data_IF_523642385323
#
_entry.id   IF_523642385323
#
_cell.length_a   1.000
_cell.length_b   1.000
_cell.length_c   1.000
_cell.angle_alpha   90.00
_cell.angle_beta   90.00
_cell.angle_gamma   90.00
#
_symmetry.space_group_name_H-M   'P 1'
#
loop_
_entity.id
_entity.type
_entity.pdbx_description
1 polymer ?
#
# COMPACT_ATOMS: atom_id res chain seq x y z
N UNK A 1 -57.14 51.87 1.54
CA UNK A 1 -57.26 50.59 0.83
C UNK A 1 -57.34 49.20 1.41
N UNK A 2 -58.84 48.90 1.63
CA UNK A 2 -59.02 47.48 2.44
C UNK A 2 -57.67 46.60 2.07
N UNK A 3 -57.44 46.03 3.12
CA UNK A 3 -56.60 45.11 3.61
C UNK A 3 -57.55 43.45 3.41
N UNK A 4 -57.78 42.77 2.83
CA UNK A 4 -58.07 41.46 2.62
C UNK A 4 -57.58 40.60 3.27
N UNK A 5 -57.55 40.06 4.38
CA UNK A 5 -56.85 38.86 4.86
C UNK A 5 -56.70 37.55 3.77
N UNK A 6 -57.43 37.22 3.20
CA UNK A 6 -57.19 36.42 2.02
C UNK A 6 -56.80 36.56 0.78
N UNK A 7 -56.36 38.40 0.82
CA UNK A 7 -55.60 38.56 -0.52
C UNK A 7 -54.27 38.05 -0.53
N UNK A 8 -54.01 37.33 -1.73
CA UNK A 8 -52.80 36.82 -2.16
C UNK A 8 -51.30 38.42 -2.41
N UNK A 9 -50.64 38.30 -2.02
CA UNK A 9 -49.75 39.58 -1.81
C UNK A 9 -49.15 40.09 -3.26
N UNK A 10 -48.76 41.17 -3.86
CA UNK A 10 -47.99 41.57 -4.73
C UNK A 10 -47.11 40.70 -5.23
N UNK A 11 -46.03 40.64 -4.28
CA UNK A 11 -45.11 39.23 -4.03
C UNK A 11 -45.46 38.40 -5.27
N UNK A 12 -46.98 37.32 -4.20
CA UNK A 12 -46.84 36.31 -4.44
C UNK A 12 -47.55 36.24 -5.85
N UNK A 13 -48.23 37.42 -6.65
CA UNK A 13 -48.87 37.25 -7.75
C UNK A 13 -48.30 37.41 -8.90
N UNK A 14 -46.81 38.42 -8.55
CA UNK A 14 -45.68 38.28 -9.28
C UNK A 14 -45.13 36.96 -9.85
N UNK A 15 -44.69 36.31 -8.86
CA UNK A 15 -44.19 35.06 -9.04
C UNK A 15 -45.22 33.95 -9.84
N UNK A 16 -46.65 34.07 -8.96
CA UNK A 16 -47.30 33.02 -9.94
C UNK A 16 -47.37 33.46 -11.51
N UNK A 17 -47.14 34.82 -11.72
CA UNK A 17 -47.54 35.55 -13.22
C UNK A 17 -46.26 34.77 -13.74
N UNK A 18 -45.00 34.81 -13.23
CA UNK A 18 -43.47 34.43 -13.82
C UNK A 18 -44.01 33.11 -14.34
N UNK A 19 -43.98 32.19 -13.92
CA UNK A 19 -44.88 30.67 -14.23
C UNK A 19 -45.51 30.86 -15.37
N UNK A 20 -46.89 31.25 -15.73
CA UNK A 20 -47.73 31.60 -16.93
C UNK A 20 -47.10 32.53 -17.79
N UNK A 21 -46.10 33.48 -17.72
CA UNK A 21 -45.44 34.57 -18.55
C UNK A 21 -44.18 33.95 -19.28
N UNK A 22 -43.73 32.95 -18.56
CA UNK A 22 -42.55 32.05 -19.13
C UNK A 22 -41.21 32.82 -18.81
N UNK A 23 -41.07 33.74 -17.56
CA UNK A 23 -40.24 34.25 -17.28
C UNK A 23 -39.51 34.32 -15.89
N UNK A 24 -38.42 33.55 -15.88
CA UNK A 24 -38.11 32.99 -14.94
C UNK A 24 -37.10 34.36 -13.68
N UNK A 25 -37.63 34.21 -11.96
CA UNK A 25 -37.41 34.97 -11.57
C UNK A 25 -35.74 34.17 -10.93
N UNK A 26 -35.11 34.86 -10.24
CA UNK A 26 -34.44 34.72 -9.18
C UNK A 26 -35.15 33.29 -8.04
N UNK A 27 -33.80 32.35 -7.82
CA UNK A 27 -34.31 31.57 -7.22
C UNK A 27 -34.83 31.42 -5.86
N UNK A 28 -34.25 32.56 -4.89
CA UNK A 28 -34.56 33.39 -4.01
C UNK A 28 -35.67 34.80 -3.53
N UNK A 29 -36.57 34.28 -4.88
CA UNK A 29 -37.11 35.51 -5.02
C UNK A 29 -38.35 35.19 -3.71
N UNK A 30 -38.91 36.67 -3.03
CA UNK A 30 -39.29 36.22 -1.52
C UNK A 30 -41.15 35.94 -1.77
N UNK A 31 -41.17 34.68 -1.25
CA UNK A 31 -42.98 34.34 -0.89
C UNK A 31 -43.69 34.60 -0.15
N UNK A 32 -44.23 35.65 0.41
CA UNK A 32 -44.89 36.07 1.67
C UNK A 32 -46.21 34.79 2.01
N UNK A 33 -46.90 34.31 1.05
CA UNK A 33 -47.83 33.02 1.41
C UNK A 33 -47.09 32.27 0.92
N UNK A 34 -46.43 31.26 1.09
CA UNK A 34 -46.06 30.02 0.61
C UNK A 34 -47.24 28.87 0.52
N UNK A 35 -47.98 28.65 1.53
CA UNK A 35 -49.46 27.98 0.69
C UNK A 35 -49.77 27.98 -0.14
N UNK A 36 -50.97 29.29 0.04
CA UNK A 36 -51.38 30.04 -0.69
C UNK A 36 -50.74 30.13 -2.49
N UNK A 37 -49.50 30.59 -2.70
CA UNK A 37 -49.01 30.17 -3.93
C UNK A 37 -48.49 28.63 -4.63
N UNK A 38 -48.56 27.58 -3.59
CA UNK A 38 -48.38 25.94 -3.76
C UNK A 38 -49.88 25.61 -4.27
N UNK A 39 -50.81 25.96 -3.20
CA UNK A 39 -52.09 25.88 -3.46
C UNK A 39 -52.27 26.19 -5.26
N UNK A 40 -52.44 26.74 -5.61
CA UNK A 40 -52.34 27.46 -7.33
C UNK A 40 -51.87 26.74 -8.03
N UNK A 41 -50.72 26.34 -7.77
CA UNK A 41 -50.11 25.52 -8.84
C UNK A 41 -50.08 23.55 -8.91
N UNK A 42 -50.06 23.33 -10.21
CA UNK A 42 -50.68 22.44 -10.61
C UNK A 42 -49.38 21.58 -11.08
N UNK A 43 -49.72 20.11 -10.99
CA UNK A 43 -48.32 19.33 -11.51
C UNK A 43 -47.37 19.52 -12.06
N UNK A 44 -47.79 20.21 -13.43
CA UNK A 44 -47.27 20.19 -14.83
C UNK A 44 -46.81 22.06 -14.43
N UNK A 45 -46.82 22.89 -13.53
CA UNK A 45 -46.49 23.78 -13.21
C UNK A 45 -44.79 23.80 -12.73
N UNK A 46 -44.37 22.70 -11.88
CA UNK A 46 -43.56 22.33 -11.58
C UNK A 46 -42.72 21.30 -12.27
N UNK A 47 -42.63 21.32 -13.93
CA UNK A 47 -41.97 21.43 -15.12
C UNK A 47 -41.46 21.99 -16.20
N UNK A 48 -41.50 23.37 -15.62
CA UNK A 48 -41.28 24.79 -16.16
C UNK A 48 -39.83 25.81 -14.89
N UNK A 49 -39.10 26.05 -15.42
CA UNK A 49 -38.23 26.53 -15.19
C UNK A 49 -38.20 27.52 -14.19
N UNK A 50 -39.22 28.32 -14.23
CA UNK A 50 -39.81 29.66 -13.43
C UNK A 50 -40.07 28.77 -12.19
N UNK A 51 -40.55 27.70 -12.01
CA UNK A 51 -41.14 26.93 -10.97
C UNK A 51 -39.89 26.78 -9.64
N UNK A 52 -38.80 26.80 -10.33
CA UNK A 52 -37.52 26.70 -9.65
C UNK A 52 -37.08 28.17 -8.30
N UNK A 53 -37.78 27.71 -7.28
CA UNK A 53 -37.42 29.04 -5.78
C UNK A 53 -37.78 28.05 -4.63
N UNK A 54 -36.40 28.25 -4.03
CA UNK A 54 -36.03 27.95 -2.65
C UNK A 54 -37.11 27.96 -1.89
N UNK A 55 -38.16 28.86 -1.27
CA UNK A 55 -39.85 28.86 -0.08
C UNK A 55 -40.03 27.60 -0.50
N UNK A 56 -40.53 27.26 -2.33
CA UNK A 56 -40.95 26.73 -2.44
C UNK A 56 -40.50 25.01 -2.60
N UNK A 57 -39.16 24.88 -2.78
CA UNK A 57 -39.04 23.64 -2.74
C UNK A 57 -38.88 23.11 -1.27
N UNK A 58 -38.59 23.97 -0.37
CA UNK A 58 -38.69 24.07 1.33
C UNK A 58 -39.82 23.50 1.93
N UNK A 59 -40.73 24.26 0.80
CA UNK A 59 -42.16 23.53 1.53
C UNK A 59 -42.51 22.30 1.23
N UNK A 60 -42.16 21.99 -0.20
CA UNK A 60 -42.75 20.94 -0.46
C UNK A 60 -42.06 19.64 -0.29
N UNK A 61 -40.75 20.02 0.43
CA UNK A 61 -39.81 18.89 0.77
C UNK A 61 -40.54 18.35 2.35
N UNK A 62 -40.75 19.76 3.38
CA UNK A 62 -41.31 19.86 4.39
C UNK A 62 -42.78 19.08 4.46
N UNK A 63 -43.50 19.35 3.60
CA UNK A 63 -44.69 18.27 3.23
C UNK A 63 -44.60 16.81 2.60
N UNK A 64 -43.62 16.21 2.23
CA UNK A 64 -43.09 15.37 1.20
C UNK A 64 -44.44 14.32 1.18
N UNK A 65 -45.08 14.10 2.05
CA UNK A 65 -45.93 12.98 2.27
C UNK A 65 -47.24 13.10 1.22
N UNK A 66 -47.42 14.61 1.34
CA UNK A 66 -48.66 14.96 0.05
C UNK A 66 -48.10 15.47 -1.49
N UNK A 67 -47.19 16.07 -1.05
CA UNK A 67 -46.07 16.68 -2.80
C UNK A 67 -45.12 15.69 -3.17
N UNK A 68 -45.54 14.05 -2.95
CA UNK A 68 -44.40 13.43 -3.80
C UNK A 68 -44.39 13.48 -5.54
N UNK A 69 -45.45 13.93 -6.04
CA UNK A 69 -45.75 14.00 -7.68
C UNK A 69 -44.94 15.24 -8.02
N UNK A 70 -45.03 16.22 -7.28
CA UNK A 70 -44.38 17.68 -7.54
C UNK A 70 -43.15 17.67 -7.29
N UNK A 71 -42.73 17.35 -6.59
CA UNK A 71 -41.39 16.78 -5.80
C UNK A 71 -40.45 15.94 -6.89
N UNK A 72 -40.98 15.02 -7.65
CA UNK A 72 -40.54 14.76 -8.82
C UNK A 72 -40.65 14.87 -9.72
N UNK A 73 -41.57 15.61 -10.26
CA UNK A 73 -41.70 16.90 -11.57
C UNK A 73 -40.51 17.77 -11.00
N UNK A 74 -40.10 17.97 -9.78
CA UNK A 74 -39.06 19.31 -9.51
C UNK A 74 -37.68 18.81 -9.83
N UNK A 75 -37.05 17.82 -9.83
CA UNK A 75 -36.29 16.82 -9.37
C UNK A 75 -35.89 16.54 -10.74
N UNK A 76 -37.25 15.95 -11.69
CA UNK A 76 -36.75 15.78 -13.04
C UNK A 76 -36.32 16.91 -13.74
N UNK A 77 -36.85 18.18 -13.51
CA UNK A 77 -36.85 19.10 -14.06
C UNK A 77 -35.30 19.84 -13.78
N UNK A 78 -34.87 19.83 -12.65
CA UNK A 78 -33.59 20.01 -12.26
C UNK A 78 -32.63 19.19 -13.47
N UNK A 79 -32.91 17.61 -13.80
CA UNK A 79 -31.90 16.87 -14.16
C UNK A 79 -31.85 17.56 -15.55
N UNK A 80 -33.09 17.56 -16.18
CA UNK A 80 -32.89 17.37 -17.62
C UNK A 80 -32.78 19.16 -18.08
N UNK A 81 -32.70 20.18 -17.35
CA UNK A 81 -32.00 21.21 -17.70
C UNK A 81 -30.20 21.39 -16.94
N UNK A 82 -29.94 20.23 -16.43
CA UNK A 82 -29.11 20.52 -15.97
C UNK A 82 -28.25 21.73 -14.72
N UNK A 83 -29.88 21.52 -14.24
CA UNK A 83 -29.35 23.32 -12.92
C UNK A 83 -29.22 22.26 -11.86
N UNK A 84 -27.89 21.81 -11.47
CA UNK A 84 -27.11 21.17 -10.79
C UNK A 84 -26.20 22.39 -8.91
N UNK A 85 -26.64 23.76 -10.11
CA UNK A 85 -25.73 24.45 -9.11
C UNK A 85 -27.52 25.01 -8.10
N UNK A 86 -28.51 25.05 -8.76
CA UNK A 86 -30.26 25.25 -7.69
C UNK A 86 -30.23 23.94 -6.30
N UNK A 87 -29.77 22.63 -6.66
CA UNK A 87 -29.49 21.86 -5.52
C UNK A 87 -28.42 22.21 -4.79
N UNK A 88 -27.40 22.80 -4.90
CA UNK A 88 -26.24 23.60 -4.21
C UNK A 88 -26.71 25.08 -3.67
N UNK A 89 -28.01 25.22 -4.17
CA UNK A 89 -28.55 26.84 -3.57
C UNK A 89 -29.36 26.24 -2.66
N UNK A 90 -30.01 25.07 -2.90
CA UNK A 90 -30.64 24.67 -1.63
C UNK A 90 -30.41 24.39 -0.28
N UNK A 91 -29.46 23.60 -0.76
CA UNK A 91 -28.08 22.78 0.46
C UNK A 91 -27.93 24.00 1.20
N UNK A 92 -27.45 25.36 0.58
CA UNK A 92 -26.90 26.77 1.42
C UNK A 92 -28.09 26.85 2.34
N UNK A 93 -29.28 27.41 1.89
CA UNK A 93 -30.20 27.96 2.86
C UNK A 93 -30.90 27.12 3.73
N UNK A 94 -30.48 25.72 3.47
CA UNK A 94 -31.65 25.05 4.05
C UNK A 94 -30.94 24.92 6.31
N UNK A 95 -31.29 24.54 6.85
CA UNK A 95 -31.11 23.84 8.04
C UNK A 95 -30.59 22.58 7.86
N UNK A 96 -30.13 21.89 9.15
CA UNK A 96 -29.45 20.40 9.00
C UNK A 96 -30.74 19.58 8.65
N UNK A 97 -31.84 20.04 9.30
CA UNK A 97 -33.15 18.72 9.06
C UNK A 97 -33.50 18.86 7.41
N UNK A 98 -33.35 20.33 6.66
CA UNK A 98 -34.09 19.43 5.25
C UNK A 98 -32.69 19.89 4.92
N UNK A 99 -31.36 19.91 4.60
CA UNK A 99 -30.35 19.33 4.38
C UNK A 99 -30.32 17.51 4.18
N UNK A 100 -30.71 16.95 5.18
CA UNK A 100 -30.99 15.41 5.52
C UNK A 100 -32.20 15.42 4.44
N UNK A 101 -32.91 16.29 4.43
CA UNK A 101 -34.32 15.80 3.37
C UNK A 101 -34.43 16.00 2.20
N UNK A 102 -33.61 16.66 2.03
CA UNK A 102 -33.09 17.45 0.39
C UNK A 102 -31.40 16.24 0.58
N UNK A 103 -31.23 15.39 1.24
CA UNK A 103 -30.42 14.32 0.44
C UNK A 103 -31.12 13.23 0.17
N UNK A 104 -32.49 13.00 0.75
CA UNK A 104 -33.21 11.48 0.96
C UNK A 104 -34.20 11.61 -0.17
N UNK A 105 -34.56 13.12 -0.79
CA UNK A 105 -34.91 13.57 -2.22
C UNK A 105 -34.13 13.37 -3.16
N UNK A 106 -32.99 13.47 -3.34
CA UNK A 106 -31.82 13.53 -4.36
C UNK A 106 -31.56 12.36 -4.25
N UNK A 107 -31.47 11.33 -3.76
CA UNK A 107 -31.70 9.77 -3.98
C UNK A 107 -32.13 9.39 -4.34
N UNK A 108 -34.37 9.70 -3.62
CA UNK A 108 -34.96 8.98 -4.38
C UNK A 108 -35.39 9.27 -5.73
N UNK A 109 -35.18 10.55 -6.51
CA UNK A 109 -35.17 11.56 -7.74
C UNK A 109 -34.55 11.71 -8.80
N UNK A 110 -33.23 11.99 -8.09
CA UNK A 110 -32.17 12.43 -8.75
C UNK A 110 -30.95 11.84 -8.47
N UNK A 111 -30.36 10.60 -8.00
CA UNK A 111 -29.58 9.46 -7.90
C UNK A 111 -28.50 9.38 -8.87
N UNK A 112 -28.82 9.42 -10.51
CA UNK A 112 -28.10 9.21 -11.47
C UNK A 112 -27.50 10.65 -12.07
N UNK A 113 -27.80 11.76 -11.49
CA UNK A 113 -27.27 12.82 -11.99
C UNK A 113 -26.79 13.45 -10.83
N UNK A 114 -26.25 13.12 -9.79
CA UNK A 114 -25.93 13.44 -8.58
C UNK A 114 -24.65 14.33 -8.83
N UNK A 115 -23.76 13.35 -9.56
CA UNK A 115 -22.58 13.61 -10.23
C UNK A 115 -22.40 14.41 -11.15
N UNK A 116 -23.20 15.46 -11.39
CA UNK A 116 -23.59 16.53 -12.45
C UNK A 116 -23.22 18.18 -11.23
N UNK A 117 -23.27 17.41 -9.80
CA UNK A 117 -22.78 18.89 -9.25
C UNK A 117 -21.18 18.75 -9.40
N UNK A 118 -20.61 17.65 -9.15
CA UNK A 118 -18.74 17.67 -9.52
C UNK A 118 -18.56 18.69 -10.69
N UNK A 119 -19.26 17.65 -11.90
CA UNK A 119 -18.80 18.22 -12.95
C UNK A 119 -18.91 19.69 -13.59
N UNK A 120 -20.14 20.40 -12.72
CA UNK A 120 -20.19 22.18 -13.12
C UNK A 120 -19.33 22.98 -12.52
N UNK A 121 -18.16 23.56 -13.53
CA UNK A 121 -17.60 24.52 -12.62
C UNK A 121 -18.12 25.72 -11.78
N UNK A 122 -19.49 26.08 -12.28
CA UNK A 122 -20.11 27.06 -11.53
C UNK A 122 -20.25 26.51 -10.10
N UNK A 123 -20.06 25.66 -9.21
CA UNK A 123 -20.09 24.87 -8.30
C UNK A 123 -19.06 25.51 -7.64
N UNK A 124 -18.76 26.17 -6.49
CA UNK A 124 -17.45 26.14 -5.75
C UNK A 124 -17.17 25.01 -4.90
N UNK A 125 -15.61 24.60 -5.05
CA UNK A 125 -15.21 23.43 -4.64
C UNK A 125 -15.44 23.42 -3.23
N UNK A 126 -15.52 24.20 -2.13
CA UNK A 126 -16.17 24.13 -0.76
C UNK A 126 -17.31 23.42 -0.93
N UNK A 127 -18.04 24.39 -1.77
CA UNK A 127 -20.06 23.68 -2.10
C UNK A 127 -20.08 22.12 -1.76
N UNK A 128 -19.34 22.24 -3.56
CA UNK A 128 -19.08 20.55 -3.29
C UNK A 128 -18.84 19.33 -2.85
N UNK A 129 -17.95 19.73 -1.63
CA UNK A 129 -16.87 18.89 -0.55
C UNK A 129 -18.60 18.97 0.38
N UNK A 130 -18.54 20.14 0.83
CA UNK A 130 -19.83 19.85 2.18
C UNK A 130 -21.11 19.20 1.23
N UNK A 131 -21.53 19.29 0.48
CA UNK A 131 -22.31 18.25 -0.24
C UNK A 131 -22.43 16.72 -0.14
N UNK A 132 -21.10 16.58 -0.25
CA UNK A 132 -20.45 15.57 -0.58
C UNK A 132 -20.45 14.61 1.02
N UNK A 133 -20.04 15.49 1.84
CA UNK A 133 -20.01 15.39 3.68
C UNK A 133 -20.99 14.75 3.44
N UNK A 134 -21.70 15.92 3.83
CA UNK A 134 -23.45 15.17 3.70
C UNK A 134 -24.17 14.24 3.28
N UNK A 135 -23.63 14.09 1.71
CA UNK A 135 -23.84 12.80 0.95
C UNK A 135 -23.45 11.60 1.84
N UNK A 136 -22.27 11.80 2.35
CA UNK A 136 -21.35 10.18 2.48
C UNK A 136 -21.68 10.22 4.08
N UNK A 137 -22.76 11.11 4.86
CA UNK A 137 -23.21 10.72 6.24
C UNK A 137 -24.64 10.50 5.94
N UNK A 138 -25.32 10.72 4.97
CA UNK A 138 -26.74 10.18 4.51
C UNK A 138 -27.27 9.19 4.05
N UNK A 139 -26.45 8.57 3.16
CA UNK A 139 -26.76 7.46 2.14
C UNK A 139 -26.22 6.16 2.72
N UNK A 140 -26.89 5.20 2.29
CA UNK A 140 -26.11 3.46 2.28
C UNK A 140 -25.70 3.30 1.54
N UNK A 141 -24.75 2.24 1.77
CA UNK A 141 -23.59 1.74 0.73
C UNK A 141 -24.42 1.22 -0.28
N UNK A 142 -25.73 0.86 -1.21
CA UNK A 142 -26.50 0.02 -2.19
C UNK A 142 -26.60 1.85 -2.84
N UNK A 143 -26.93 3.04 -1.96
CA UNK A 143 -27.37 4.12 -2.49
C UNK A 143 -26.05 4.71 -2.99
N UNK A 144 -25.12 4.46 -2.27
CA UNK A 144 -23.43 5.61 -2.62
C UNK A 144 -23.35 4.24 -3.76
N UNK A 145 -23.62 3.35 -4.16
CA UNK A 145 -22.86 2.29 -5.06
C UNK A 145 -23.32 3.05 -6.32
N UNK A 146 -25.53 3.15 -6.82
CA UNK A 146 -26.27 4.10 -7.41
C UNK A 146 -25.41 4.92 -7.95
N UNK A 147 -24.88 5.71 -6.73
CA UNK A 147 -24.61 7.47 -7.47
C UNK A 147 -23.03 7.66 -7.71
N UNK A 148 -22.20 6.85 -7.09
CA UNK A 148 -21.11 6.52 -7.82
C UNK A 148 -20.14 6.05 -8.41
N UNK A 149 -21.00 5.06 -9.13
CA UNK A 149 -21.01 3.93 -9.99
C UNK A 149 -19.53 4.22 -11.25
N UNK A 150 -19.78 6.06 -11.48
CA UNK A 150 -18.54 5.97 -12.72
C UNK A 150 -17.45 6.71 -11.72
N UNK A 151 -17.11 6.54 -10.31
CA UNK A 151 -15.81 6.73 -9.26
C UNK A 151 -15.82 8.01 -9.56
N UNK A 152 -16.90 8.79 -10.05
CA UNK A 152 -16.33 10.41 -10.31
C UNK A 152 -15.87 11.07 -9.15
N UNK A 153 -16.86 10.62 -7.80
CA UNK A 153 -16.94 10.93 -6.41
C UNK A 153 -15.25 10.83 -5.79
N UNK A 154 -15.25 9.42 -5.95
CA UNK A 154 -13.42 9.70 -5.96
C UNK A 154 -12.40 10.24 -6.27
N UNK A 155 -12.68 10.07 -7.44
CA UNK A 155 -11.33 11.08 -8.25
C UNK A 155 -11.74 12.57 -7.84
N UNK A 156 -12.41 13.04 -7.57
CA UNK A 156 -12.87 14.40 -7.06
C UNK A 156 -12.36 14.47 -5.98
N UNK A 157 -12.31 13.58 -5.10
CA UNK A 157 -12.16 13.84 -3.32
C UNK A 157 -10.93 13.18 -3.41
N UNK A 158 -10.09 12.53 -4.03
CA UNK A 158 -8.75 11.89 -3.74
C UNK A 158 -7.96 13.25 -4.16
N UNK A 159 -8.08 13.94 -5.26
CA UNK A 159 -7.25 15.60 -5.96
C UNK A 159 -8.00 16.22 -4.64
N UNK A 160 -8.60 16.20 -3.78
CA UNK A 160 -8.93 17.36 -3.08
C UNK A 160 -8.07 17.55 -2.39
N UNK A 161 -7.29 18.72 -1.88
CA UNK A 161 -6.29 19.14 -0.63
C UNK A 161 -6.94 19.96 0.51
N UNK A 162 -8.00 20.08 0.50
CA UNK A 162 -9.38 20.72 1.50
C UNK A 162 -10.22 19.68 1.95
N UNK A 163 -10.36 18.95 1.49
CA UNK A 163 -12.11 17.81 1.88
C UNK A 163 -11.07 17.31 3.19
N UNK A 164 -10.01 16.69 3.48
CA UNK A 164 -9.68 16.71 4.76
C UNK A 164 -10.15 17.56 5.90
N UNK A 165 -9.86 18.95 5.75
CA UNK A 165 -9.53 20.13 6.74
C UNK A 165 -11.25 20.76 6.68
N UNK A 166 -12.06 20.25 5.74
CA UNK A 166 -13.43 20.80 6.09
C UNK A 166 -14.37 19.41 6.71
N UNK A 167 -13.48 18.26 7.36
CA UNK A 167 -14.37 17.31 7.93
C UNK A 167 -14.27 17.75 9.43
N UNK A 168 -15.27 17.74 9.76
CA UNK A 168 -15.69 17.30 11.12
C UNK A 168 -15.24 15.87 11.87
N UNK A 169 -16.10 15.64 13.23
CA UNK A 169 -16.10 13.99 13.30
C UNK A 169 -16.65 13.60 12.59
N UNK A 170 -16.24 12.38 11.85
CA UNK A 170 -17.36 11.33 11.01
C UNK A 170 -17.50 10.22 11.52
N UNK A 171 -18.88 10.23 11.41
CA UNK A 171 -19.72 8.68 11.62
C UNK A 171 -19.14 7.81 11.54
N UNK A 172 -19.48 6.70 12.05
CA UNK A 172 -19.41 5.27 11.85
C UNK A 172 -20.13 5.14 10.42
N UNK A 173 -21.18 5.83 9.88
CA UNK A 173 -21.83 5.84 8.56
C UNK A 173 -20.94 6.19 7.23
N UNK A 174 -20.33 7.22 7.62
CA UNK A 174 -19.39 7.85 7.03
C UNK A 174 -18.13 7.05 6.20
N UNK A 175 -17.61 7.00 7.32
CA UNK A 175 -16.27 5.62 7.87
C UNK A 175 -16.83 4.50 6.53
N UNK A 176 -17.90 4.29 6.91
CA UNK A 176 -18.54 2.56 6.14
C UNK A 176 -18.35 2.93 4.71
N UNK A 177 -18.96 4.25 4.41
CA UNK A 177 -19.53 4.51 3.36
C UNK A 177 -18.08 4.92 2.53
N UNK A 178 -16.87 5.58 3.22
CA UNK A 178 -15.22 5.43 2.18
C UNK A 178 -14.74 4.41 2.10
N UNK A 179 -15.25 3.34 3.32
CA UNK A 179 -14.18 2.03 3.22
C UNK A 179 -15.01 1.19 2.07
N UNK A 180 -16.32 1.51 1.60
CA UNK A 180 -17.35 0.94 0.54
C UNK A 180 -16.54 1.46 -0.91
N UNK A 181 -16.14 2.71 -0.89
CA UNK A 181 -15.84 3.53 -2.18
C UNK A 181 -14.57 2.81 -1.96
N UNK A 182 -13.61 2.05 -1.56
CA UNK A 182 -12.59 1.93 -1.65
C UNK A 182 -11.39 3.51 -1.29
N UNK A 183 -12.19 4.36 -0.97
CA UNK A 183 -11.34 6.00 -0.76
C UNK A 183 -10.35 6.08 0.35
N UNK A 184 -8.99 6.36 -0.45
CA UNK A 184 -8.08 6.55 0.28
C UNK A 184 -7.28 7.96 -0.04
N UNK A 185 -7.14 8.59 1.72
CA UNK A 185 -6.19 10.33 0.96
C UNK A 185 -5.24 9.94 0.66
N UNK A 186 -4.68 10.75 -0.54
CA UNK A 186 -3.48 10.93 -0.99
C UNK A 186 -2.23 11.04 0.40
N UNK A 187 -2.70 12.12 0.77
CA UNK A 187 -1.79 12.79 1.78
C UNK A 187 -2.44 13.26 3.24
N UNK A 188 -1.77 12.67 4.55
CA UNK A 188 -2.56 12.96 5.68
C UNK A 188 -1.61 14.08 6.36
N UNK A 189 -1.86 15.16 6.77
CA UNK A 189 -0.69 16.02 7.56
C UNK A 189 -0.93 15.29 9.33
N UNK A 190 0.32 15.88 9.69
CA UNK A 190 0.50 15.66 10.82
C UNK A 190 -0.13 16.13 11.64
N UNK A 191 -1.20 17.33 11.76
CA UNK A 191 -1.38 18.55 12.55
C UNK A 191 -2.83 17.76 12.40
N UNK A 192 -3.48 16.92 11.64
CA UNK A 192 -4.76 16.18 11.65
C UNK A 192 -4.64 14.76 12.48
N UNK A 193 -3.43 14.48 12.68
CA UNK A 193 -3.33 13.36 13.20
C UNK A 193 -4.03 13.70 14.99
N UNK A 194 -3.47 14.97 15.74
CA UNK A 194 -3.72 15.34 16.54
C UNK A 194 -5.05 15.70 16.85
N UNK A 195 -5.88 15.24 16.72
CA UNK A 195 -8.01 15.19 16.49
C UNK A 195 -8.14 14.09 16.97
N UNK A 196 -9.70 14.07 17.05
CA UNK A 196 -10.32 12.60 17.11
C UNK A 196 -10.62 11.61 15.26
N UNK A 197 -10.28 13.11 14.20
CA UNK A 197 -10.30 12.80 13.01
C UNK A 197 -9.47 12.23 12.38
N UNK A 198 -8.07 12.66 12.67
CA UNK A 198 -6.77 11.79 12.59
C UNK A 198 -7.02 10.70 12.61
N UNK A 199 -6.97 10.18 13.92
CA UNK A 199 -7.29 9.21 14.34
C UNK A 199 -8.13 7.86 14.27
N UNK A 200 -9.39 8.49 13.50
CA UNK A 200 -9.97 7.90 13.19
C UNK A 200 -9.59 7.52 11.31
N UNK A 201 -9.01 8.25 11.13
CA UNK A 201 -8.14 7.99 9.90
C UNK A 201 -7.13 6.93 9.38
N UNK A 202 -6.17 6.90 10.73
CA UNK A 202 -5.54 6.10 10.87
C UNK A 202 -6.22 4.36 10.71
N UNK A 203 -6.72 4.47 12.34
CA UNK A 203 -7.61 3.28 12.85
C UNK A 203 -8.38 2.66 11.75
N UNK A 204 -8.98 3.51 10.91
CA UNK A 204 -9.78 3.05 9.71
C UNK A 204 -9.02 2.83 8.21
N UNK A 205 -7.51 2.92 8.23
CA UNK A 205 -6.59 2.86 7.43
C UNK A 205 -7.28 3.54 6.05
N UNK A 206 -7.75 4.81 6.47
CA UNK A 206 -8.36 5.79 5.38
C UNK A 206 -7.34 6.64 4.39
N UNK A 207 -5.95 5.67 4.71
CA UNK A 207 -4.88 6.66 3.97
C UNK A 207 -4.04 5.78 2.70
N UNK A 208 -3.57 6.22 1.67
CA UNK A 208 -2.48 5.17 0.99
C UNK A 208 -1.58 5.13 1.35
N UNK A 209 -1.23 3.92 1.20
CA UNK A 209 0.52 3.16 1.37
C UNK A 209 0.94 4.28 0.37
N UNK A 210 2.11 5.02 1.29
CA UNK A 210 3.29 5.95 0.54
C UNK A 210 4.22 6.29 1.80
N UNK A 211 5.29 6.89 1.48
CA UNK A 211 6.34 7.30 2.08
C UNK A 211 5.99 8.16 3.50
N UNK A 212 4.93 9.60 2.73
CA UNK A 212 4.63 10.48 3.55
C UNK A 212 3.71 10.04 4.78
N UNK A 213 2.75 9.25 4.17
CA UNK A 213 1.91 9.30 5.03
C UNK A 213 2.27 7.97 6.50
N UNK A 214 3.05 7.32 5.94
CA UNK A 214 3.72 5.84 6.54
C UNK A 214 4.56 6.77 7.59
N UNK A 215 5.49 7.25 6.67
CA UNK A 215 6.43 8.70 7.69
C UNK A 215 5.79 9.34 9.08
N UNK A 216 4.19 10.06 8.41
CA UNK A 216 3.45 10.82 9.37
C UNK A 216 2.77 10.13 10.44
N UNK A 217 2.40 8.42 10.13
CA UNK A 217 1.67 7.79 10.81
C UNK A 217 2.53 7.20 11.91
N UNK A 218 3.96 6.84 11.70
CA UNK A 218 4.98 6.20 12.59
C UNK A 218 5.95 7.51 13.12
N UNK A 219 5.80 8.54 13.17
CA UNK A 219 6.20 10.05 13.64
C UNK A 219 5.52 10.33 14.98
N UNK A 220 3.79 10.52 14.57
CA UNK A 220 2.41 10.55 15.35
C UNK A 220 2.60 9.28 16.34
N UNK A 221 1.86 8.53 15.92
CA UNK A 221 1.14 7.23 16.83
C UNK A 221 2.64 6.22 17.42
N UNK A 222 4.00 6.52 16.95
CA UNK A 222 4.86 5.62 17.13
C UNK A 222 5.93 6.52 17.87
N UNK A 223 6.18 7.56 17.74
CA UNK A 223 7.44 8.57 17.89
C UNK A 223 8.74 8.29 17.64
N UNK A 224 8.11 7.46 15.93
CA UNK A 224 9.73 7.82 15.60
C UNK A 224 10.08 8.67 14.54
N UNK A 225 11.17 9.38 14.67
CA UNK A 225 11.49 10.30 13.93
C UNK A 225 13.02 10.38 13.22
N UNK A 226 13.20 10.92 12.05
CA UNK A 226 14.49 10.80 11.65
C UNK A 226 14.61 10.21 9.98
N UNK A 227 15.92 9.95 9.41
CA UNK A 227 15.81 9.43 8.23
C UNK A 227 16.08 7.94 8.23
N UNK A 228 16.08 7.15 9.85
CA UNK A 228 15.90 5.58 10.03
C UNK A 228 14.23 4.94 9.40
N UNK A 229 13.82 6.30 9.15
CA UNK A 229 12.14 5.99 8.37
C UNK A 229 12.52 5.11 7.19
N UNK A 230 13.32 5.70 6.51
CA UNK A 230 13.68 5.41 4.72
C UNK A 230 14.33 4.22 4.78
N UNK A 231 15.60 3.67 5.42
CA UNK A 231 15.95 2.83 5.52
C UNK A 231 15.74 1.05 6.71
N UNK A 232 15.09 1.77 7.85
CA UNK A 232 14.97 0.60 8.33
C UNK A 232 12.86 0.27 8.86
N UNK A 233 12.70 0.65 7.71
CA UNK A 233 10.97 1.00 7.26
C UNK A 233 9.74 -0.19 7.93
N UNK A 234 10.15 -1.67 7.54
CA UNK A 234 9.30 -2.29 7.92
C UNK A 234 9.99 -3.11 9.23
N UNK A 235 11.25 -2.45 9.25
CA UNK A 235 11.28 -3.25 11.15
C UNK A 235 11.11 -2.21 11.86
N UNK A 236 10.89 -1.00 11.89
CA UNK A 236 9.69 -0.15 12.40
C UNK A 236 8.59 -0.36 12.49
N UNK A 237 7.95 -0.97 11.40
CA UNK A 237 7.01 -0.84 12.03
C UNK A 237 6.53 -2.47 11.97
N UNK A 238 7.31 -3.35 12.35
CA UNK A 238 6.58 -4.79 13.19
C UNK A 238 7.13 -4.88 14.09
N UNK A 239 8.13 -3.93 14.93
CA UNK A 239 8.38 -3.76 15.75
C UNK A 239 7.82 -3.07 16.97
N UNK A 240 6.72 -2.61 16.51
CA UNK A 240 5.65 -1.86 16.78
C UNK A 240 4.17 -2.62 17.46
N UNK A 241 4.23 -3.92 17.08
CA UNK A 241 2.99 -4.92 16.95
C UNK A 241 1.43 -3.73 16.92
N UNK A 242 0.98 -3.58 15.98
CA UNK A 242 -0.05 -2.59 15.57
C UNK A 242 -0.95 -1.84 14.42
N UNK A 243 -1.70 -1.31 14.33
CA UNK A 243 -2.43 -1.23 13.61
C UNK A 243 -2.00 -0.85 12.18
N UNK A 244 -0.76 -0.34 12.50
CA UNK A 244 -0.56 -0.05 11.03
C UNK A 244 0.35 -1.37 10.55
N UNK A 245 1.17 -2.26 11.58
CA UNK A 245 1.42 -3.51 10.98
C UNK A 245 0.39 -4.50 10.19
N UNK A 246 -0.70 -4.27 10.97
CA UNK A 246 -1.80 -4.81 10.08
C UNK A 246 -2.27 -4.50 8.79
N UNK A 247 -2.45 -3.32 8.73
CA UNK A 247 -2.52 -3.06 7.13
C UNK A 247 -1.62 -3.12 6.30
N UNK A 248 -0.11 -2.88 6.82
CA UNK A 248 1.11 -3.28 5.38
C UNK A 248 1.14 -4.61 5.25
N UNK A 249 0.65 -5.38 6.44
CA UNK A 249 0.99 -7.28 6.08
C UNK A 249 -0.13 -7.48 4.97
N UNK A 250 -1.69 -6.93 5.63
CA UNK A 250 -2.52 -6.85 4.15
C UNK A 250 -2.21 -6.19 3.10
N UNK A 251 -1.54 -5.62 2.68
CA UNK A 251 -1.07 -4.78 1.60
C UNK A 251 0.67 -4.53 1.20
N UNK A 252 1.09 -5.82 1.96
CA UNK A 252 2.60 -6.08 2.00
C UNK A 252 3.15 -6.35 0.57
N UNK A 253 2.89 -6.81 -0.59
CA UNK A 253 3.48 -6.23 -1.97
C UNK A 253 2.92 -5.07 -2.42
N UNK A 254 2.25 -4.10 -2.70
CA UNK A 254 1.80 -2.69 -2.75
C UNK A 254 2.71 -1.89 -1.91
N UNK A 255 2.96 -2.64 -0.59
CA UNK A 255 3.89 -1.65 0.69
C UNK A 255 5.57 -1.86 0.21
N UNK A 256 6.06 -3.02 -0.24
CA UNK A 256 6.88 -3.45 -0.82
C UNK A 256 7.48 -2.81 -1.79
N UNK A 257 6.76 -2.35 -3.20
CA UNK A 257 6.74 -1.64 -4.26
C UNK A 257 6.72 -0.12 -3.69
N UNK A 258 6.56 0.51 -2.82
CA UNK A 258 6.67 1.99 -1.95
C UNK A 258 7.63 2.11 -1.76
N UNK A 259 8.50 1.27 -0.57
CA UNK A 259 9.22 0.99 0.24
C UNK A 259 10.38 0.89 -0.44
N UNK A 260 10.70 -0.10 -1.50
CA UNK A 260 11.72 0.15 -2.69
C UNK A 260 12.25 1.59 -3.40
N UNK A 261 10.98 2.22 -3.64
CA UNK A 261 10.79 3.44 -4.17
C UNK A 261 11.91 4.68 -3.27
N UNK A 262 11.25 4.26 -1.93
CA UNK A 262 11.55 5.90 -0.89
C UNK A 262 12.97 5.30 -0.24
N UNK A 263 13.54 4.04 -0.28
CA UNK A 263 14.30 3.42 0.32
C UNK A 263 16.02 4.26 -0.26
N UNK A 264 16.06 4.33 -1.43
CA UNK A 264 17.27 5.02 -2.36
C UNK A 264 18.31 3.92 -2.21
N UNK A 265 17.77 2.54 -2.65
CA UNK A 265 18.52 1.63 -2.66
C UNK A 265 19.00 1.19 -1.30
N UNK A 266 19.03 1.68 -0.52
CA UNK A 266 19.70 1.30 1.21
C UNK A 266 18.91 0.83 2.69
N UNK A 267 18.50 -0.45 2.54
CA UNK A 267 17.85 -0.79 3.77
C UNK A 267 18.87 -1.30 4.47
N UNK A 268 18.28 -1.15 5.51
CA UNK A 268 19.27 -1.69 7.22
C UNK A 268 18.43 -2.49 8.19
N UNK A 269 17.09 -3.12 7.93
CA UNK A 269 16.41 -3.47 8.09
C UNK A 269 17.17 -4.84 9.23
N UNK A 270 16.29 -4.92 10.50
CA UNK A 270 17.23 -5.94 11.04
C UNK A 270 16.74 -7.32 10.50
N UNK A 271 17.46 -8.04 11.34
CA UNK A 271 17.85 -9.95 9.98
C UNK A 271 16.71 -10.27 10.10
N UNK A 272 15.75 -10.26 11.37
CA UNK A 272 14.89 -11.29 12.18
C UNK A 272 13.82 -10.60 10.76
N UNK A 273 13.52 -9.64 10.31
CA UNK A 273 12.38 -9.03 9.74
C UNK A 273 12.64 -8.91 8.11
N UNK A 274 14.13 -8.94 7.36
CA UNK A 274 15.00 -9.57 6.29
C UNK A 274 14.05 -11.19 6.12
N UNK A 275 14.16 -11.60 6.90
CA UNK A 275 13.92 -13.78 6.41
C UNK A 275 12.19 -12.94 6.36
N UNK A 276 11.46 -12.43 6.77
CA UNK A 276 10.31 -12.25 6.30
C UNK A 276 9.83 -11.68 5.34
N UNK A 277 10.43 -11.11 4.88
CA UNK A 277 10.22 -10.36 3.85
C UNK A 277 10.32 -11.20 2.73
N UNK A 278 11.74 -11.83 2.72
CA UNK A 278 12.25 -12.94 1.43
C UNK A 278 11.68 -14.07 1.43
N UNK A 279 11.33 -14.60 2.22
CA UNK A 279 10.24 -15.71 2.17
C UNK A 279 8.73 -15.64 2.21
N UNK A 280 8.12 -14.09 2.20
CA UNK A 280 6.94 -14.05 1.88
C UNK A 280 6.54 -14.14 -0.05
N UNK A 281 5.69 -15.31 0.02
CA UNK A 281 5.45 -15.57 -1.07
C UNK A 281 4.07 -14.43 -1.94
N UNK A 282 3.64 -13.45 -0.95
CA UNK A 282 2.43 -13.05 -1.25
C UNK A 282 3.88 -12.23 -2.25
N UNK A 283 4.69 -11.40 -1.76
CA UNK A 283 5.60 -10.08 -2.40
C UNK A 283 5.72 -10.95 -3.68
N UNK A 284 5.64 -10.47 -4.88
CA UNK A 284 6.58 -10.56 -6.08
C UNK A 284 7.97 -10.89 -5.89
N UNK A 285 8.29 -11.70 -6.46
CA UNK A 285 9.65 -12.39 -7.35
C UNK A 285 10.67 -11.20 -7.10
N UNK A 286 10.25 -10.48 -7.70
CA UNK A 286 11.42 -9.53 -8.63
C UNK A 286 11.82 -8.08 -7.40
N UNK A 287 10.40 -7.83 -6.67
CA UNK A 287 10.53 -7.29 -5.70
C UNK A 287 11.28 -7.42 -4.14
N UNK A 288 11.07 -9.12 -4.13
CA UNK A 288 11.99 -9.52 -3.01
C UNK A 288 13.46 -9.60 -3.43
N UNK A 289 14.34 -9.61 -4.78
CA UNK A 289 15.29 -9.68 -5.56
C UNK A 289 16.00 -8.66 -5.32
N UNK A 290 15.02 -7.32 -5.83
CA UNK A 290 15.57 -5.65 -5.48
C UNK A 290 15.56 -5.47 -3.69
N UNK A 291 14.80 -6.21 -3.31
CA UNK A 291 14.94 -5.89 -2.16
C UNK A 291 16.21 -6.31 -1.47
N UNK A 292 16.90 -7.60 -1.83
CA UNK A 292 18.07 -7.90 -1.05
C UNK A 292 19.04 -6.74 -1.81
N UNK A 293 19.15 -6.93 -2.92
CA UNK A 293 19.90 -6.05 -3.59
C UNK A 293 19.90 -4.80 -3.13
N UNK A 294 19.30 -3.97 -2.10
CA UNK A 294 19.37 -2.59 -1.61
C UNK A 294 19.82 -3.04 -0.15
N UNK A 295 19.90 -4.50 0.42
CA UNK A 295 20.42 -4.57 1.98
C UNK A 295 21.90 -4.22 1.87
N UNK A 296 22.15 -3.91 3.34
CA UNK A 296 23.92 -3.48 3.33
C UNK A 296 24.40 -3.87 4.58
N UNK A 297 23.41 -5.15 5.44
CA UNK A 297 23.57 -5.73 6.13
C UNK A 297 24.57 -7.34 5.90
N UNK A 298 25.72 -7.62 6.24
CA UNK A 298 26.38 -8.83 5.70
C UNK A 298 26.23 -9.82 6.96
N UNK A 299 25.29 -10.32 7.06
CA UNK A 299 25.27 -11.31 8.19
C UNK A 299 24.12 -12.54 8.48
N UNK A 300 23.40 -12.53 7.10
CA UNK A 300 22.39 -13.58 6.38
C UNK A 300 22.81 -15.22 6.61
N UNK A 301 22.25 -16.10 7.15
CA UNK A 301 22.25 -17.46 7.30
C UNK A 301 20.72 -17.91 6.03
N UNK A 302 21.45 -18.75 5.63
CA UNK A 302 20.92 -19.07 3.79
C UNK A 302 20.21 -20.12 4.37
N UNK A 303 20.64 -20.79 5.58
CA UNK A 303 19.49 -21.52 5.84
C UNK A 303 18.18 -21.21 6.25
N UNK A 304 17.83 -19.89 6.56
CA UNK A 304 16.65 -19.40 6.77
C UNK A 304 16.03 -18.78 5.81
N UNK A 305 16.54 -18.60 4.36
CA UNK A 305 15.91 -18.51 3.32
C UNK A 305 15.21 -19.64 2.67
N UNK A 306 14.29 -19.74 1.99
CA UNK A 306 13.61 -20.99 1.27
C UNK A 306 14.00 -21.00 -0.13
N UNK A 307 13.99 -19.89 -0.75
CA UNK A 307 14.25 -19.62 -2.52
C UNK A 307 15.63 -19.69 -2.68
N UNK A 308 16.03 -20.75 -3.50
CA UNK A 308 17.16 -20.80 -4.15
C UNK A 308 17.70 -19.65 -4.93
N UNK A 309 17.06 -19.21 -5.71
CA UNK A 309 17.47 -17.67 -6.58
C UNK A 309 17.90 -16.37 -5.89
N UNK A 310 17.14 -16.72 -4.32
CA UNK A 310 16.87 -15.50 -3.27
C UNK A 310 18.76 -15.85 -2.76
N UNK A 311 19.06 -17.21 -2.70
CA UNK A 311 19.97 -17.50 -2.12
C UNK A 311 21.20 -17.18 -2.94
N UNK A 312 21.06 -17.55 -3.56
CA UNK A 312 22.27 -17.14 -4.93
C UNK A 312 22.32 -15.65 -5.63
N UNK A 313 21.40 -14.64 -5.13
CA UNK A 313 21.42 -12.92 -4.81
C UNK A 313 22.64 -13.33 -3.67
N UNK A 314 21.93 -13.44 -2.69
CA UNK A 314 22.95 -13.17 -1.12
C UNK A 314 24.17 -13.56 -1.33
N UNK A 315 24.14 -14.91 -1.81
CA UNK A 315 25.86 -14.79 -1.71
C UNK A 315 27.07 -13.83 -3.15
N UNK A 316 26.33 -13.89 -4.22
CA UNK A 316 26.98 -12.77 -5.16
C UNK A 316 27.00 -11.73 -4.62
N UNK A 317 26.01 -10.94 -3.56
CA UNK A 317 25.90 -9.70 -3.18
C UNK A 317 26.75 -9.34 -2.17
N UNK A 318 27.81 -11.09 -1.64
CA UNK A 318 28.06 -11.45 -0.30
C UNK A 318 27.54 -10.19 1.22
N UNK A 319 26.25 -10.54 0.94
CA UNK A 319 25.00 -10.87 2.39
C UNK A 319 25.32 -12.00 3.20
N UNK A 320 25.56 -13.14 2.82
CA UNK A 320 25.58 -13.53 3.99
C UNK A 320 27.02 -13.79 5.05
N UNK A 321 26.78 -14.18 5.84
CA UNK A 321 27.63 -14.54 6.50
C UNK A 321 28.80 -15.65 6.50
N UNK A 322 30.02 -15.07 6.16
CA UNK A 322 31.30 -15.52 5.10
C UNK A 322 31.74 -16.84 7.01
N UNK A 323 30.67 -18.09 6.58
CA UNK A 323 31.57 -19.10 7.88
C UNK A 323 30.79 -20.28 7.63
N UNK A 324 31.25 -21.49 8.14
CA UNK A 324 31.41 -22.44 7.76
C UNK A 324 30.17 -23.20 7.06
N UNK A 325 29.04 -22.59 7.70
CA UNK A 325 27.02 -23.55 7.58
C UNK A 325 27.04 -22.71 6.58
N UNK A 326 27.06 -21.14 6.28
CA UNK A 326 26.24 -21.22 4.70
C UNK A 326 27.46 -21.05 3.61
N UNK A 327 28.85 -21.93 3.82
CA UNK A 327 29.20 -22.38 2.75
C UNK A 327 28.96 -23.71 2.51
N UNK A 328 28.78 -24.75 3.51
CA UNK A 328 28.02 -25.88 3.24
C UNK A 328 27.01 -25.94 3.02
N UNK A 329 26.14 -25.13 3.48
CA UNK A 329 24.60 -25.03 3.16
C UNK A 329 24.58 -25.27 1.77
N UNK A 330 25.02 -23.46 1.49
CA UNK A 330 24.79 -23.48 -0.48
C UNK A 330 25.47 -24.76 -0.55
N UNK A 331 26.55 -24.81 -0.88
CA UNK A 331 27.38 -26.31 -1.47
C UNK A 331 26.62 -27.34 -1.89
N UNK A 332 25.18 -27.69 -0.37
CA UNK A 332 25.02 -29.05 -0.69
C UNK A 332 23.63 -28.55 -1.77
N UNK A 333 23.19 -27.28 -1.81
CA UNK A 333 21.84 -26.91 -2.65
C UNK A 333 22.51 -26.97 -4.04
N UNK A 334 23.91 -26.66 -4.38
CA UNK A 334 24.15 -26.28 -5.97
C UNK A 334 24.92 -27.68 -6.32
N UNK A 335 24.26 -28.78 -5.94
CA UNK A 335 24.68 -30.30 -6.92
C UNK A 335 26.49 -30.68 -5.97
N UNK A 336 26.25 -30.22 -4.84
CA UNK A 336 27.58 -30.90 -3.85
C UNK A 336 28.64 -30.70 -4.44
N UNK A 337 28.60 -29.20 -5.15
CA UNK A 337 30.03 -28.88 -6.31
C UNK A 337 30.24 -26.73 -5.91
N UNK A 338 31.62 -26.62 -5.87
CA UNK A 338 32.47 -25.54 -5.58
C UNK A 338 31.71 -24.85 -6.70
N UNK A 339 30.59 -24.00 -6.92
CA UNK A 339 30.25 -23.00 -8.28
C UNK A 339 30.55 -22.29 -8.04
N UNK A 340 31.01 -21.20 -9.18
CA UNK A 340 31.47 -19.98 -9.15
C UNK A 340 31.31 -18.97 -8.34
N UNK A 341 29.83 -18.98 -7.75
CA UNK A 341 29.72 -17.66 -7.30
C UNK A 341 29.78 -18.08 -5.77
N UNK A 342 30.15 -19.84 -5.26
CA UNK A 342 30.34 -19.94 -4.08
C UNK A 342 32.32 -19.70 -3.65
N UNK A 343 32.61 -20.05 -4.94
CA UNK A 343 34.17 -19.83 -4.72
C UNK A 343 34.50 -17.95 -4.81
N UNK A 344 33.64 -17.06 -5.45
CA UNK A 344 33.94 -15.62 -5.49
C UNK A 344 33.66 -15.43 -4.13
N UNK A 345 32.34 -15.87 -3.63
CA UNK A 345 31.98 -15.70 -2.41
C UNK A 345 33.29 -15.93 -1.01
N UNK A 346 34.05 -17.18 -0.81
CA UNK A 346 34.79 -17.77 0.14
C UNK A 346 36.20 -17.12 -0.64
N UNK A 347 36.42 -16.59 -1.31
CA UNK A 347 37.68 -15.30 -1.97
C UNK A 347 37.28 -14.48 -1.55
N UNK A 348 36.63 -13.47 -1.80
CA UNK A 348 36.08 -12.34 -1.57
C UNK A 348 36.50 -11.73 -0.10
N UNK A 349 35.93 -12.94 0.96
CA UNK A 349 35.91 -12.88 2.41
C UNK A 349 37.70 -13.83 3.06
N UNK A 350 38.75 -13.75 2.34
CA UNK A 350 39.56 -14.87 2.87
C UNK A 350 40.48 -14.27 4.16
N UNK A 351 40.37 -13.04 4.48
CA UNK A 351 40.66 -12.46 5.39
C UNK A 351 39.86 -12.23 6.25
N UNK A 352 38.34 -12.85 6.62
CA UNK A 352 37.48 -12.94 8.05
C UNK A 352 36.89 -14.08 7.61
N UNK A 353 36.99 -15.10 7.12
CA UNK A 353 36.79 -16.09 7.10
C UNK A 353 37.46 -17.19 7.74
N UNK A 354 36.90 -18.17 8.86
CA UNK A 354 37.60 -18.76 9.73
C UNK A 354 36.52 -19.86 9.57
N UNK A 355 36.80 -21.49 9.20
CA UNK A 355 36.14 -22.89 8.94
C UNK A 355 36.14 -23.62 10.45
N UNK A 356 35.43 -23.95 10.92
CA UNK A 356 35.17 -24.61 12.05
C UNK A 356 34.41 -25.97 12.10
N UNK A 357 35.13 -26.75 11.45
CA UNK A 357 34.03 -28.47 11.36
C UNK A 357 32.90 -28.88 12.00
N UNK A 358 33.82 -28.13 13.39
CA UNK A 358 32.83 -28.50 14.67
C UNK A 358 31.62 -28.50 14.85
N UNK A 359 31.50 -27.21 14.09
CA UNK A 359 29.67 -26.63 13.90
C UNK A 359 29.04 -27.15 13.29
N UNK A 360 30.05 -27.89 11.82
CA UNK A 360 28.61 -28.40 10.89
C UNK A 360 28.49 -29.93 11.16
N UNK A 361 29.83 -30.31 12.18
CA UNK A 361 29.90 -32.19 11.78
C UNK A 361 28.74 -32.84 12.44
N UNK A 362 27.67 -32.58 13.18
CA UNK A 362 26.42 -32.81 13.70
C UNK A 362 25.05 -32.78 12.58
N UNK A 363 25.00 -31.73 11.58
CA UNK A 363 24.12 -31.29 10.81
C UNK A 363 23.98 -31.71 9.41
N UNK A 364 25.23 -32.08 9.15
CA UNK A 364 24.82 -33.09 7.54
C UNK A 364 25.52 -34.66 7.63
N UNK A 365 24.94 -35.27 6.95
CA UNK A 365 25.64 -36.60 6.56
C UNK A 365 27.52 -36.87 6.31
N UNK A 366 27.30 -37.97 6.77
CA UNK A 366 28.67 -38.36 6.31
C UNK A 366 29.07 -38.56 5.08
N UNK A 367 28.30 -38.81 4.16
CA UNK A 367 28.58 -38.84 2.58
C UNK A 367 28.89 -37.18 2.29
N UNK A 368 27.96 -36.22 2.83
CA UNK A 368 28.33 -34.68 2.41
C UNK A 368 29.71 -34.16 2.91
N UNK A 369 29.73 -34.37 3.81
CA UNK A 369 31.15 -33.95 4.17
C UNK A 369 32.39 -34.65 3.40
N UNK A 370 32.15 -35.84 3.26
CA UNK A 370 33.17 -36.64 2.64
C UNK A 370 33.05 -35.88 1.29
N UNK A 371 32.08 -35.89 0.42
CA UNK A 371 31.88 -34.85 -0.58
C UNK A 371 32.17 -33.76 -0.92
N UNK A 372 31.87 -32.84 0.26
CA UNK A 372 32.36 -31.64 0.35
C UNK A 372 34.12 -31.57 0.34
N UNK A 373 35.09 -32.38 1.19
CA UNK A 373 36.43 -32.47 0.93
C UNK A 373 36.28 -33.02 -0.07
N UNK A 374 36.17 -33.99 -0.86
CA UNK A 374 36.61 -34.58 -2.41
C UNK A 374 36.64 -33.30 -2.98
N UNK A 375 35.64 -33.01 -3.46
CA UNK A 375 35.18 -31.24 -4.42
C UNK A 375 36.16 -29.95 -3.89
N UNK A 376 36.66 -29.77 -2.98
CA UNK A 376 37.75 -28.83 -2.00
C UNK A 376 38.58 -29.51 -3.05
N UNK A 377 39.14 -30.79 -2.62
CA UNK A 377 40.35 -30.85 -3.04
C UNK A 377 41.02 -30.71 -4.93
N UNK A 378 39.50 -30.31 -5.54
CA UNK A 378 39.36 -30.20 -6.77
C UNK A 378 39.43 -28.93 -7.06
N UNK A 379 38.93 -28.42 -6.68
CA UNK A 379 38.76 -26.64 -6.42
C UNK A 379 40.13 -25.73 -6.65
N UNK A 380 40.57 -26.08 -7.62
CA UNK A 380 41.80 -25.11 -7.55
C UNK A 380 41.72 -23.49 -7.86
N UNK A 381 40.50 -22.99 -8.02
CA UNK A 381 40.02 -21.63 -7.99
C UNK A 381 39.58 -21.08 -6.54
N UNK A 382 39.94 -21.85 -5.38
CA UNK A 382 39.62 -20.92 -4.41
C UNK A 382 40.78 -20.86 -4.14
N UNK A 383 41.09 -19.46 -3.50
CA UNK A 383 42.53 -19.12 -2.91
C UNK A 383 43.28 -20.22 -2.05
N UNK A 384 44.80 -19.85 -1.86
CA UNK A 384 45.22 -20.87 -1.05
C UNK A 384 45.07 -20.74 0.12
N UNK A 385 44.59 -19.53 0.48
CA UNK A 385 44.83 -19.12 2.08
C UNK A 385 43.40 -20.36 2.72
N UNK A 386 42.13 -19.50 1.58
CA UNK A 386 40.99 -20.33 2.14
C UNK A 386 40.55 -22.10 1.98
N UNK A 387 41.30 -23.02 0.69
CA UNK A 387 41.78 -24.01 0.52
C UNK A 387 42.55 -24.97 1.70
N UNK A 388 43.79 -24.42 1.94
CA UNK A 388 43.98 -24.84 3.41
C UNK A 388 43.21 -24.45 4.53
N UNK A 389 42.76 -23.46 5.14
CA UNK A 389 41.96 -23.63 6.31
C UNK A 389 40.57 -24.49 6.14
N UNK A 390 39.92 -24.77 5.39
CA UNK A 390 39.06 -25.48 5.16
C UNK A 390 40.41 -27.15 5.27
N UNK A 391 40.44 -27.82 4.69
CA UNK A 391 41.10 -29.22 4.44
C UNK A 391 42.06 -28.76 5.49
N UNK A 392 42.94 -28.47 6.71
CA UNK A 392 42.85 -28.80 7.59
C UNK A 392 42.00 -29.11 8.95
N UNK A 393 41.06 -28.01 8.57
CA UNK A 393 39.97 -28.05 10.29
C UNK A 393 39.17 -29.61 9.87
N UNK A 394 38.84 -29.77 8.39
CA UNK A 394 38.01 -31.13 8.40
C UNK A 394 39.26 -32.86 8.06
N UNK A 395 40.00 -32.45 8.52
CA UNK A 395 41.27 -33.48 9.03
C UNK A 395 40.99 -34.91 8.17
N UNK A 396 40.16 -35.10 6.66
CA UNK A 396 40.29 -35.87 6.46
C UNK A 396 41.41 -36.25 5.26
N UNK A 397 41.43 -37.45 5.02
CA UNK A 397 43.05 -38.18 4.39
C UNK A 397 42.35 -39.20 3.20
N UNK A 398 43.90 -39.05 2.00
CA UNK A 398 43.29 -40.28 1.10
C UNK A 398 44.68 -41.30 1.54
N UNK A 399 44.32 -42.55 2.00
CA UNK A 399 45.04 -43.52 2.36
C UNK A 399 45.45 -44.92 1.50
N UNK A 400 44.40 -45.21 0.68
CA UNK A 400 44.22 -46.23 -0.47
C UNK A 400 44.72 -45.59 -1.82
N UNK A 401 45.45 -44.58 -1.67
CA UNK A 401 45.75 -44.38 -3.26
C UNK A 401 45.32 -42.71 -3.29
N UNK A 402 46.09 -42.24 -4.21
CA UNK A 402 45.48 -40.60 -4.60
C UNK A 402 45.52 -40.27 -6.09
N UNK A 403 44.53 -39.93 -6.90
CA UNK A 403 44.32 -40.16 -7.92
C UNK A 403 43.93 -38.83 -9.18
N UNK A 404 44.41 -37.66 -8.18
CA UNK A 404 43.81 -36.58 -9.05
C UNK A 404 45.40 -35.70 -9.51
N UNK A 405 44.82 -35.50 -11.38
CA UNK A 405 45.56 -35.28 -11.89
C UNK A 405 45.77 -33.63 -11.94
N UNK A 406 46.86 -32.91 -12.62
CA UNK A 406 46.90 -31.78 -12.89
C UNK A 406 47.20 -30.47 -11.87
N UNK A 407 47.09 -31.07 -10.39
CA UNK A 407 47.17 -30.37 -9.02
C UNK A 407 48.09 -29.07 -9.29
N UNK A 408 48.11 -28.14 -9.22
CA UNK A 408 48.89 -26.64 -9.04
C UNK A 408 50.01 -26.98 -7.69
N UNK A 409 51.08 -26.53 -8.09
CA UNK A 409 52.52 -27.11 -7.27
C UNK A 409 51.73 -25.91 -6.15
N UNK A 410 51.12 -24.94 -5.65
CA UNK A 410 50.91 -24.55 -4.61
C UNK A 410 49.76 -25.20 -3.47
N UNK A 411 48.94 -25.58 -4.42
CA UNK A 411 47.89 -26.44 -3.49
C UNK A 411 48.52 -28.27 -3.48
N UNK A 412 49.40 -28.48 -4.22
CA UNK A 412 50.17 -29.64 -3.73
C UNK A 412 50.69 -29.55 -2.93
N UNK A 413 51.88 -28.70 -2.43
CA UNK A 413 52.06 -28.81 -0.97
C UNK A 413 51.73 -28.25 -0.04
N UNK A 414 49.89 -27.66 -0.08
CA UNK A 414 49.05 -27.76 0.88
C UNK A 414 48.63 -29.45 1.33
N UNK A 415 48.51 -29.96 0.09
CA UNK A 415 48.03 -31.42 0.30
C UNK A 415 48.69 -31.98 1.12
N UNK A 416 49.92 -31.85 1.12
CA UNK A 416 51.63 -32.68 1.91
C UNK A 416 51.26 -32.66 3.05
N UNK A 417 51.65 -30.87 3.38
CA UNK A 417 51.58 -30.38 4.59
C UNK A 417 50.67 -30.42 5.48
N UNK A 418 49.64 -30.70 5.09
CA UNK A 418 48.42 -30.71 5.86
C UNK A 418 48.04 -32.35 5.90
N UNK A 419 48.92 -32.92 5.06
CA UNK A 419 48.66 -34.56 5.34
C UNK A 419 46.90 -35.09 5.01
N UNK A 420 46.80 -34.35 3.38
CA UNK A 420 45.61 -34.73 2.96
C UNK A 420 45.90 -35.96 2.51
N UNK A 421 47.14 -35.95 1.32
CA UNK A 421 47.72 -36.84 1.07
C UNK A 421 48.40 -37.81 2.10
N UNK A 422 48.31 -38.91 2.46
CA UNK A 422 48.71 -39.74 3.20
C UNK A 422 49.83 -40.29 2.89
N UNK A 423 51.02 -40.46 3.46
CA UNK A 423 52.22 -40.97 3.24
C UNK A 423 52.26 -42.36 2.98
N UNK A 424 51.65 -43.14 2.51
CA UNK A 424 51.38 -44.42 2.45
C UNK A 424 51.80 -44.82 1.12
N UNK A 425 52.20 -46.26 1.28
CA UNK A 425 52.90 -46.81 -0.09
C UNK A 425 51.92 -46.76 -1.91
N UNK A 426 50.46 -46.76 -1.05
CA UNK A 426 49.91 -46.94 -2.28
C UNK A 426 49.43 -45.33 -3.34
N UNK A 427 49.70 -44.61 -2.30
CA UNK A 427 49.34 -42.95 -2.32
C UNK A 427 50.85 -42.46 -2.68
N UNK A 428 52.13 -43.02 -2.71
CA UNK A 428 53.06 -42.63 -3.14
C UNK A 428 52.94 -43.12 -4.48
N UNK A 429 52.95 -44.53 -4.56
CA UNK A 429 53.04 -45.10 -6.05
C UNK A 429 51.96 -44.28 -6.89
N UNK A 430 50.79 -43.98 -6.60
CA UNK A 430 49.99 -43.25 -6.98
C UNK A 430 50.41 -41.49 -7.58
N UNK A 431 50.94 -41.09 -7.16
CA UNK A 431 51.85 -39.26 -7.16
C UNK A 431 53.00 -39.73 -8.12
N UNK A 432 53.49 -41.16 -7.90
CA UNK A 432 54.74 -41.19 -9.06
C UNK A 432 54.24 -41.36 -10.30
N UNK A 433 53.21 -42.56 -10.64
CA UNK A 433 52.45 -42.91 -11.67
C UNK A 433 51.67 -41.77 -12.44
N UNK A 434 51.42 -40.23 -11.32
CA UNK A 434 50.63 -39.64 -11.71
C UNK A 434 51.68 -38.20 -12.42
N UNK A 435 52.40 -37.94 -12.09
CA UNK A 435 53.60 -36.72 -11.44
C UNK A 435 54.48 -37.01 -12.49
N UNK A 436 55.50 -38.42 -12.50
CA UNK A 436 56.68 -38.64 -12.95
C UNK A 436 57.50 -38.11 -14.06
N UNK A 437 57.12 -37.34 -14.80
CA UNK A 437 57.00 -36.48 -15.85
C UNK A 437 56.97 -34.89 -16.27
N UNK A 438 57.12 -34.41 -14.78
CA UNK A 438 57.25 -33.04 -14.73
C UNK A 438 58.71 -32.43 -14.01
#
# INVERSE_FOLDING_TARGET
TYFYENSISISDKLYLRSITDGTPLEWDYPIVNIKKVVDRLNEDDFRKIESLNIDISSYLILNKAVFKKQIAQLFKLVSSQNKSEYIVALYKQFDDNLKVSLMQMCFEHWSKSFVSIIDNEEVSRGDKENILISLLENVSKEQLSQINESKSINQYLEKSKTFLKLLGNMSNKFISNMRSMDFKFDSVDVVEFKDMRGKMIYENNLYKINFNNIKRVLKYFYHVDGDSVNHKNYTLIRSSTSSLEKYVESNIDLYMGKYLEFSKEKILDDEIYVYIIVNNEVIDLEKRKEYISYLKTNNLNLSEIENLELKEIVITSNLATPDEENIFHYFIQKDKKWSIELISFANKNKDIFEFDYSKISSSYSDEEHIRFFEQTVRCFDLETEIYEKILIAMKYSYTDGFSIPEIPQDKMKILIETKVVGMTEKCLTSLRELYDKN
#
